data_IF_993711739036
#
_entry.id   IF_993711739036
#
_cell.length_a   1.000
_cell.length_b   1.000
_cell.length_c   1.000
_cell.angle_alpha   90.00
_cell.angle_beta   90.00
_cell.angle_gamma   90.00
#
_symmetry.space_group_name_H-M   'P 1'
#
loop_
_entity.id
_entity.type
_entity.pdbx_description
1 polymer ?
#
# COMPACT_ATOMS: atom_id res chain seq x y z
N UNK A 1 36.52 46.96 -13.71
CA UNK A 1 35.44 45.99 -14.05
C UNK A 1 35.84 44.80 -13.01
N UNK A 2 34.55 44.48 -12.16
CA UNK A 2 34.21 43.61 -11.07
C UNK A 2 34.94 42.54 -11.44
N UNK A 3 36.08 41.78 -11.04
CA UNK A 3 36.88 40.81 -10.86
C UNK A 3 35.97 39.56 -10.62
N UNK A 4 35.18 38.54 -11.66
CA UNK A 4 34.42 37.48 -11.60
C UNK A 4 35.02 36.72 -10.89
N UNK A 5 34.09 36.01 -9.80
CA UNK A 5 34.85 34.96 -9.07
C UNK A 5 35.22 33.59 -9.49
N UNK A 6 36.38 33.18 -9.14
CA UNK A 6 36.86 32.29 -9.88
C UNK A 6 37.01 30.93 -8.90
N UNK A 7 36.10 29.94 -9.08
CA UNK A 7 36.15 28.69 -8.21
C UNK A 7 38.19 28.42 -8.00
N UNK A 8 38.12 28.15 -6.89
CA UNK A 8 39.77 27.89 -6.73
C UNK A 8 41.35 28.82 -7.42
N UNK A 9 40.08 29.99 -7.67
CA UNK A 9 41.10 30.42 -8.66
C UNK A 9 41.46 30.24 -10.26
N UNK A 10 40.91 29.10 -10.33
CA UNK A 10 41.09 28.57 -11.98
C UNK A 10 40.12 28.98 -12.72
N UNK A 11 39.11 28.16 -11.92
CA UNK A 11 37.79 27.92 -12.53
C UNK A 11 37.05 29.32 -12.93
N UNK A 12 36.28 29.63 -14.11
CA UNK A 12 35.02 30.65 -14.01
C UNK A 12 33.96 29.82 -14.37
N UNK A 13 33.04 30.70 -13.77
CA UNK A 13 31.40 30.16 -13.47
C UNK A 13 30.32 30.88 -14.75
N UNK A 14 31.56 31.76 -15.97
CA UNK A 14 30.46 32.50 -16.99
C UNK A 14 30.85 31.54 -18.12
N UNK A 15 31.63 30.34 -18.38
CA UNK A 15 31.54 29.98 -19.20
C UNK A 15 30.50 28.39 -19.20
N UNK A 16 29.95 28.18 -18.12
CA UNK A 16 29.20 27.15 -17.93
C UNK A 16 27.64 27.78 -17.93
N UNK A 17 27.19 26.63 -18.78
CA UNK A 17 26.03 26.68 -19.53
C UNK A 17 24.92 25.09 -18.83
N UNK A 18 23.78 25.26 -18.33
CA UNK A 18 23.01 24.47 -18.05
C UNK A 18 21.77 24.22 -19.40
N UNK A 19 21.75 22.81 -19.59
CA UNK A 19 21.21 22.59 -20.88
C UNK A 19 19.60 22.39 -20.94
N UNK A 20 19.59 21.93 -19.50
CA UNK A 20 17.97 21.52 -19.30
C UNK A 20 17.47 22.75 -18.40
N UNK A 21 16.25 23.19 -19.21
CA UNK A 21 16.24 24.41 -18.46
C UNK A 21 15.30 24.29 -17.44
N UNK A 22 14.94 22.57 -17.05
CA UNK A 22 13.81 22.67 -15.75
C UNK A 22 14.55 22.66 -14.53
N UNK A 23 15.94 22.55 -14.86
CA UNK A 23 17.15 22.15 -13.80
C UNK A 23 17.89 23.88 -13.86
N UNK A 24 18.00 24.63 -14.20
CA UNK A 24 17.88 26.03 -14.65
C UNK A 24 18.58 26.74 -12.70
N UNK A 25 17.15 26.64 -12.40
CA UNK A 25 16.85 27.63 -11.21
C UNK A 25 17.35 27.06 -9.97
N UNK A 26 17.75 25.43 -10.27
CA UNK A 26 18.23 24.38 -9.43
C UNK A 26 19.30 24.09 -8.86
N UNK A 27 20.28 24.88 -10.24
CA UNK A 27 21.92 24.16 -10.04
C UNK A 27 22.32 25.38 -10.31
N UNK A 28 22.49 26.21 -8.86
CA UNK A 28 23.38 27.57 -8.69
C UNK A 28 24.79 27.31 -9.61
N UNK A 29 24.75 28.06 -10.79
CA UNK A 29 26.30 28.24 -11.09
C UNK A 29 25.97 29.55 -12.08
N UNK A 30 24.84 30.40 -11.70
CA UNK A 30 25.02 31.71 -12.26
C UNK A 30 26.03 32.70 -11.46
N UNK A 31 26.25 33.43 -11.91
CA UNK A 31 27.50 34.60 -10.86
C UNK A 31 26.97 34.89 -9.94
N UNK A 32 25.89 35.18 -9.59
CA UNK A 32 25.17 35.30 -7.69
C UNK A 32 25.73 34.41 -7.02
N UNK A 33 25.96 33.14 -7.65
CA UNK A 33 25.97 31.86 -6.53
C UNK A 33 27.69 31.76 -6.60
N UNK A 34 28.44 32.65 -7.58
CA UNK A 34 29.97 31.96 -7.67
C UNK A 34 30.27 31.98 -6.16
N UNK A 35 31.57 31.44 -5.92
CA UNK A 35 32.20 31.86 -4.72
C UNK A 35 34.18 31.02 -5.12
N UNK A 36 34.73 31.39 -4.17
CA UNK A 36 36.05 31.02 -4.57
C UNK A 36 36.67 29.90 -4.17
N UNK A 37 35.95 29.25 -2.87
CA UNK A 37 36.27 28.14 -2.24
C UNK A 37 34.39 27.25 -2.31
N UNK A 38 34.79 25.84 -2.04
CA UNK A 38 32.89 25.36 -1.58
C UNK A 38 32.58 25.51 -0.31
N UNK A 39 32.89 26.56 0.37
CA UNK A 39 32.52 26.74 1.61
C UNK A 39 32.01 28.08 1.97
N UNK A 40 30.88 28.43 1.99
CA UNK A 40 29.89 30.03 2.45
C UNK A 40 29.47 29.78 3.33
N UNK A 41 30.15 28.79 4.40
CA UNK A 41 29.41 29.09 6.16
C UNK A 41 28.07 28.94 5.66
N UNK A 42 26.93 29.08 4.67
CA UNK A 42 25.71 29.85 4.48
C UNK A 42 24.77 28.32 5.07
N UNK A 43 23.53 28.99 5.73
CA UNK A 43 22.77 28.16 6.55
C UNK A 43 21.75 27.89 5.58
N UNK A 44 21.34 26.96 4.99
CA UNK A 44 20.93 26.20 3.90
C UNK A 44 19.43 25.70 4.44
N UNK A 45 19.55 25.04 5.30
CA UNK A 45 19.05 24.02 5.86
C UNK A 45 17.53 24.77 6.75
N UNK A 46 17.29 26.35 7.24
CA UNK A 46 16.51 26.80 7.51
C UNK A 46 15.42 27.10 6.96
N UNK A 47 15.08 27.06 5.63
CA UNK A 47 14.16 27.22 4.88
C UNK A 47 14.27 25.77 3.73
N UNK A 48 12.62 25.43 3.55
CA UNK A 48 12.80 24.16 2.23
C UNK A 48 13.29 24.36 0.99
N UNK A 49 13.70 25.91 0.75
CA UNK A 49 14.29 26.15 -0.97
C UNK A 49 15.45 26.80 -0.84
N UNK A 50 15.67 26.90 -0.02
CA UNK A 50 17.23 27.63 0.20
C UNK A 50 18.26 26.38 -0.10
N UNK A 51 17.90 25.30 0.04
CA UNK A 51 18.66 24.79 -0.44
C UNK A 51 19.03 24.80 -2.54
N UNK A 52 18.70 25.20 -3.17
CA UNK A 52 18.50 25.57 -3.91
C UNK A 52 19.42 26.59 -4.57
N UNK A 53 19.52 27.99 -3.69
CA UNK A 53 20.76 28.86 -3.63
C UNK A 53 22.13 28.75 -3.28
N UNK A 54 22.22 27.18 -2.41
CA UNK A 54 23.47 26.56 -2.33
C UNK A 54 24.44 26.06 -3.53
N UNK A 55 25.52 26.75 -3.59
CA UNK A 55 26.41 26.41 -4.79
C UNK A 55 26.63 25.39 -5.56
N UNK A 56 26.15 24.45 -6.13
CA UNK A 56 26.49 23.06 -6.80
C UNK A 56 27.72 22.25 -6.53
N UNK A 57 28.78 23.01 -6.17
CA UNK A 57 30.15 22.65 -5.96
C UNK A 57 29.88 22.19 -4.44
N UNK A 58 29.32 23.15 -3.64
CA UNK A 58 29.06 23.24 -2.08
C UNK A 58 28.10 21.98 -1.85
N UNK A 59 26.76 21.83 -2.35
CA UNK A 59 26.57 20.43 -2.40
C UNK A 59 26.98 19.22 -2.20
N UNK A 60 28.00 19.31 -3.75
CA UNK A 60 28.87 17.92 -3.89
C UNK A 60 29.66 17.86 -2.64
N UNK A 61 30.18 18.68 -2.71
CA UNK A 61 31.28 18.73 -1.31
C UNK A 61 30.65 18.01 0.36
N UNK A 62 29.37 18.71 0.39
CA UNK A 62 28.59 18.57 1.77
C UNK A 62 28.19 17.37 1.84
N UNK A 63 28.02 16.02 0.54
CA UNK A 63 27.23 15.34 -0.09
C UNK A 63 28.65 13.87 0.32
N UNK A 64 29.70 14.33 0.28
CA UNK A 64 30.82 13.56 0.21
C UNK A 64 31.18 13.60 1.46
N UNK A 65 31.17 14.00 2.46
CA UNK A 65 31.36 13.58 4.25
C UNK A 65 30.19 13.11 4.65
N UNK A 66 29.13 11.98 4.45
CA UNK A 66 28.03 11.80 4.80
C UNK A 66 29.08 10.10 5.02
N UNK A 67 28.29 9.45 6.30
CA UNK A 67 28.46 8.45 6.96
C UNK A 67 29.52 8.18 7.66
N UNK A 68 29.72 7.65 8.75
CA UNK A 68 30.51 7.55 9.99
C UNK A 68 31.43 8.16 10.17
N UNK A 69 32.89 8.20 9.73
CA UNK A 69 34.07 8.91 10.35
C UNK A 69 34.56 10.00 9.58
N UNK A 70 33.64 10.55 8.37
CA UNK A 70 33.43 11.47 8.05
C UNK A 70 33.09 12.73 7.65
N UNK A 71 31.90 11.88 8.82
CA UNK A 71 31.05 12.83 9.16
C UNK A 71 31.79 14.80 10.00
N UNK A 72 30.86 15.50 8.81
CA UNK A 72 31.49 17.16 9.69
C UNK A 72 33.03 17.36 8.98
N UNK A 73 33.93 16.18 8.40
CA UNK A 73 35.22 16.77 8.00
C UNK A 73 35.33 17.48 6.81
N UNK A 74 34.61 18.47 6.68
CA UNK A 74 34.23 19.63 5.41
C UNK A 74 35.57 20.00 4.73
N UNK A 75 36.50 20.33 5.66
CA UNK A 75 38.43 20.59 4.90
C UNK A 75 38.67 19.75 4.21
N UNK A 76 38.51 18.51 4.41
CA UNK A 76 39.24 17.18 3.66
C UNK A 76 38.50 16.89 2.73
N UNK A 77 37.04 16.95 2.69
CA UNK A 77 35.81 17.30 1.40
C UNK A 77 36.47 18.07 0.23
N UNK A 78 36.96 19.36 0.69
CA UNK A 78 36.94 20.18 0.05
C UNK A 78 37.88 19.69 -0.53
N UNK A 79 39.09 19.41 -0.22
CA UNK A 79 40.71 18.84 -1.08
C UNK A 79 40.35 18.47 -1.83
N UNK A 80 39.40 16.71 -1.29
CA UNK A 80 39.24 15.52 -2.16
C UNK A 80 38.49 16.60 -3.99
N UNK A 81 37.33 16.97 -3.46
CA UNK A 81 36.73 17.78 -4.65
C UNK A 81 37.77 18.68 -5.00
N UNK A 82 38.66 19.58 -5.09
CA UNK A 82 39.72 20.46 -5.61
C UNK A 82 40.80 19.28 -6.20
N UNK A 83 40.86 18.40 -6.07
CA UNK A 83 42.12 17.49 -6.45
C UNK A 83 40.99 16.59 -7.78
N UNK A 84 39.53 16.39 -7.70
CA UNK A 84 39.30 15.74 -8.50
C UNK A 84 38.62 16.74 -9.70
N UNK A 85 38.47 17.93 -9.55
CA UNK A 85 38.02 18.67 -10.54
C UNK A 85 39.53 18.88 -11.32
N UNK A 86 40.60 19.02 -10.51
CA UNK A 86 42.10 19.04 -11.24
C UNK A 86 42.16 17.77 -12.63
N UNK A 87 42.10 16.67 -11.81
CA UNK A 87 41.90 15.06 -12.96
C UNK A 87 40.77 15.23 -13.69
N UNK A 88 39.37 16.12 -13.62
CA UNK A 88 38.85 16.28 -14.70
C UNK A 88 39.19 16.80 -15.80
N UNK A 89 39.91 18.30 -15.41
CA UNK A 89 40.32 19.04 -16.30
C UNK A 89 41.21 18.66 -17.24
N UNK A 90 42.51 17.59 -16.61
CA UNK A 90 43.36 16.96 -17.37
C UNK A 90 43.19 15.80 -17.91
N UNK A 91 41.70 15.08 -18.12
CA UNK A 91 41.63 13.60 -18.69
C UNK A 91 40.41 14.70 -19.78
N UNK A 92 39.91 15.87 -19.64
CA UNK A 92 38.80 16.04 -20.64
C UNK A 92 38.76 17.53 -21.44
N UNK A 93 40.79 18.20 -20.86
CA UNK A 93 40.19 19.74 -21.09
C UNK A 93 38.79 20.62 -21.21
N UNK A 94 38.08 20.12 -20.29
CA UNK A 94 36.72 20.50 -20.51
C UNK A 94 36.55 21.54 -18.67
N UNK A 95 36.11 23.06 -18.92
CA UNK A 95 35.97 23.08 -17.77
C UNK A 95 35.01 22.14 -16.41
N UNK A 96 36.12 21.80 -15.16
CA UNK A 96 35.54 20.61 -14.73
C UNK A 96 33.85 20.94 -13.75
N UNK A 97 33.59 22.14 -13.96
CA UNK A 97 31.83 22.67 -13.19
C UNK A 97 31.14 22.41 -14.33
N UNK A 98 31.26 22.45 -15.11
CA UNK A 98 30.86 22.14 -16.78
C UNK A 98 30.64 20.65 -16.66
N UNK A 99 31.14 19.75 -16.81
CA UNK A 99 31.33 18.27 -16.14
C UNK A 99 30.52 17.67 -15.49
N UNK A 100 30.31 18.81 -13.99
CA UNK A 100 29.79 18.60 -13.06
C UNK A 100 28.19 18.59 -13.31
N UNK A 101 28.28 19.74 -13.76
CA UNK A 101 26.78 20.04 -14.20
C UNK A 101 25.69 18.98 -15.10
N UNK A 102 26.79 18.45 -16.76
CA UNK A 102 26.44 17.65 -17.23
C UNK A 102 25.94 16.26 -16.69
N UNK A 103 27.21 15.98 -15.57
CA UNK A 103 27.00 14.58 -14.83
C UNK A 103 25.71 14.57 -13.64
N UNK A 104 25.26 15.89 -13.40
CA UNK A 104 23.99 16.02 -12.55
C UNK A 104 23.04 16.06 -13.67
N UNK A 105 22.96 16.78 -14.71
CA UNK A 105 21.31 16.41 -15.61
C UNK A 105 21.54 15.15 -15.92
N UNK A 106 22.85 14.23 -16.32
CA UNK A 106 22.18 13.13 -17.02
C UNK A 106 21.99 11.81 -15.61
N UNK A 107 22.82 12.01 -14.53
CA UNK A 107 21.95 11.32 -13.54
C UNK A 107 21.00 11.49 -12.66
N UNK A 108 20.16 12.80 -13.17
CA UNK A 108 19.20 12.84 -12.46
C UNK A 108 17.97 12.02 -13.14
N UNK A 109 17.09 10.93 -12.47
CA UNK A 109 16.41 10.49 -12.05
C UNK A 109 15.14 11.42 -12.52
N UNK A 110 13.93 11.01 -14.17
CA UNK A 110 12.97 11.39 -14.17
C UNK A 110 11.85 10.95 -13.65
N UNK A 111 11.49 10.01 -13.35
CA UNK A 111 10.21 9.17 -12.82
C UNK A 111 10.63 8.57 -11.89
N UNK A 112 9.82 8.26 -10.60
CA UNK A 112 10.02 6.73 -9.76
C UNK A 112 9.13 6.36 -9.16
N UNK A 113 9.06 5.42 -8.58
CA UNK A 113 7.98 4.73 -8.21
C UNK A 113 7.70 4.83 -6.80
N UNK A 114 6.32 5.02 -6.05
CA UNK A 114 5.90 5.67 -4.83
C UNK A 114 5.28 3.90 -4.61
N UNK A 115 5.34 4.39 -3.49
CA UNK A 115 4.56 2.78 -2.42
C UNK A 115 3.34 3.00 -2.39
N UNK A 116 2.21 2.58 -3.07
CA UNK A 116 0.80 2.75 -2.72
C UNK A 116 0.16 1.69 -2.51
N UNK A 117 -0.60 1.70 -0.93
CA UNK A 117 -1.05 0.61 -0.56
C UNK A 117 -2.25 0.61 0.27
N UNK A 118 -3.70 0.47 0.15
CA UNK A 118 -4.86 0.37 0.86
C UNK A 118 -5.09 -1.64 1.08
N UNK A 119 -5.17 -1.46 2.67
CA UNK A 119 -5.47 -2.90 2.89
C UNK A 119 -4.46 -3.92 2.76
N UNK A 120 -3.34 -3.31 2.92
CA UNK A 120 -2.29 -4.95 3.38
C UNK A 120 -1.58 -5.30 1.97
N UNK A 121 -2.16 -4.81 0.77
CA UNK A 121 -1.74 -5.00 -0.64
C UNK A 121 -1.15 -3.45 -0.82
N UNK A 122 0.63 -3.90 -1.16
CA UNK A 122 1.26 -2.60 -1.31
C UNK A 122 1.94 -2.49 -3.18
N UNK A 123 1.49 -2.07 -3.38
CA UNK A 123 2.15 -1.93 -5.44
C UNK A 123 2.69 -0.71 -5.22
N UNK A 124 3.44 -0.52 -6.32
CA UNK A 124 4.27 0.65 -6.57
C UNK A 124 3.36 1.21 -7.71
N UNK A 125 3.23 2.99 -7.68
CA UNK A 125 2.97 3.78 -8.77
C UNK A 125 3.91 4.46 -9.59
N UNK A 126 3.68 4.83 -10.35
CA UNK A 126 4.97 5.78 -10.98
C UNK A 126 4.90 7.32 -10.74
N UNK A 127 5.64 8.00 -10.76
CA UNK A 127 5.36 9.03 -10.38
C UNK A 127 6.51 10.06 -10.99
N UNK A 128 6.02 11.48 -11.13
CA UNK A 128 7.32 12.56 -11.96
C UNK A 128 8.25 13.02 -10.51
N UNK A 129 9.51 12.97 -11.17
CA UNK A 129 10.51 13.43 -9.76
C UNK A 129 10.47 14.77 -9.71
N UNK A 130 10.23 15.80 -8.76
CA UNK A 130 10.56 17.10 -8.74
C UNK A 130 11.92 17.52 -9.15
N UNK A 131 12.12 18.22 -9.81
CA UNK A 131 13.36 18.90 -10.61
C UNK A 131 14.32 19.37 -9.16
N UNK A 132 14.05 19.98 -7.82
CA UNK A 132 14.63 19.87 -7.03
C UNK A 132 15.40 18.51 -6.21
N UNK A 133 14.70 17.38 -6.66
CA UNK A 133 14.60 16.42 -5.92
C UNK A 133 15.74 15.08 -6.94
N UNK A 134 15.18 15.49 -8.05
CA UNK A 134 16.13 14.98 -9.16
C UNK A 134 17.93 15.86 -9.17
N UNK A 135 18.20 16.76 -9.17
CA UNK A 135 19.65 17.03 -8.81
C UNK A 135 20.38 16.57 -7.27
N UNK A 136 18.80 16.28 -6.08
CA UNK A 136 19.35 15.78 -4.65
C UNK A 136 20.01 14.55 -5.12
N UNK A 137 19.25 13.35 -6.19
CA UNK A 137 19.19 12.12 -5.77
C UNK A 137 20.63 11.85 -6.50
N UNK A 138 20.54 12.69 -8.17
CA UNK A 138 22.15 12.86 -8.77
C UNK A 138 22.80 13.02 -8.04
N UNK A 139 23.21 13.92 -7.26
CA UNK A 139 24.97 14.03 -6.15
C UNK A 139 24.88 12.85 -5.30
N UNK A 140 24.09 12.50 -4.86
CA UNK A 140 23.85 11.87 -3.75
C UNK A 140 24.30 10.01 -4.34
N UNK A 141 23.70 10.09 -5.76
CA UNK A 141 23.99 8.40 -6.31
C UNK A 141 25.86 8.99 -7.08
N UNK A 142 26.21 9.97 -7.22
CA UNK A 142 27.41 10.12 -7.46
C UNK A 142 28.63 10.12 -6.24
N UNK A 143 28.41 10.80 -4.94
CA UNK A 143 28.93 10.64 -4.52
C UNK A 143 29.05 9.73 -3.45
N UNK A 144 27.76 8.40 -4.29
CA UNK A 144 27.81 7.19 -3.22
C UNK A 144 28.27 5.98 -4.35
N UNK A 145 28.79 6.07 -5.34
CA UNK A 145 29.10 5.63 -6.38
C UNK A 145 31.05 5.79 -6.16
N UNK A 146 31.23 7.11 -5.94
CA UNK A 146 32.55 7.48 -6.04
C UNK A 146 33.38 6.43 -4.61
N UNK A 147 31.91 6.37 -3.55
CA UNK A 147 32.51 5.85 -2.26
C UNK A 147 32.76 4.91 -2.34
N UNK A 148 32.00 3.82 -2.81
CA UNK A 148 31.97 2.39 -3.07
C UNK A 148 33.05 2.25 -3.92
N UNK A 149 33.26 2.59 -5.07
CA UNK A 149 34.53 2.32 -6.13
C UNK A 149 35.84 2.46 -5.21
N UNK A 150 36.09 3.58 -4.34
CA UNK A 150 37.25 3.97 -3.36
C UNK A 150 37.32 3.14 -2.14
N UNK A 151 36.37 2.07 -1.92
CA UNK A 151 36.19 1.41 -0.99
C UNK A 151 36.89 -0.05 -1.17
N UNK A 152 37.91 -0.46 -0.44
CA UNK A 152 39.01 -1.00 -0.75
C UNK A 152 39.69 -1.80 -2.22
N UNK A 153 39.97 0.01 -3.04
CA UNK A 153 40.62 -0.07 -4.06
C UNK A 153 41.66 0.72 -3.88
N UNK A 154 42.63 0.53 -4.98
CA UNK A 154 44.37 1.11 -4.60
C UNK A 154 43.66 3.06 -5.28
N UNK A 155 43.16 2.82 -5.76
CA UNK A 155 42.84 4.42 -6.38
C UNK A 155 42.16 5.31 -5.35
N UNK A 156 42.71 6.23 -5.64
CA UNK A 156 42.34 7.70 -4.33
C UNK A 156 41.11 8.18 -4.58
N UNK A 157 40.62 8.51 -3.28
CA UNK A 157 39.22 8.84 -3.68
C UNK A 157 38.33 10.08 -5.06
N UNK A 158 39.75 10.66 -4.91
CA UNK A 158 39.64 11.44 -5.73
C UNK A 158 39.46 11.49 -7.49
N UNK A 159 40.37 10.33 -7.56
CA UNK A 159 40.25 9.95 -9.21
C UNK A 159 38.90 9.04 -9.36
N UNK A 160 38.23 8.25 -8.11
CA UNK A 160 37.15 7.63 -8.12
C UNK A 160 36.38 8.80 -8.54
N UNK A 161 36.00 9.43 -7.73
CA UNK A 161 35.25 10.91 -7.99
C UNK A 161 35.53 11.73 -9.70
N UNK A 162 36.41 11.72 -10.09
CA UNK A 162 36.58 12.45 -11.14
C UNK A 162 36.15 11.05 -12.39
N UNK A 163 36.61 10.08 -12.43
CA UNK A 163 36.19 8.84 -13.31
C UNK A 163 34.46 8.83 -13.19
N UNK A 164 33.32 8.93 -11.64
CA UNK A 164 32.51 9.06 -11.34
C UNK A 164 31.98 10.13 -12.44
N UNK A 165 32.29 11.61 -11.95
CA UNK A 165 32.07 12.35 -13.34
C UNK A 165 31.75 12.69 -14.47
N UNK A 166 32.98 12.36 -15.04
CA UNK A 166 33.63 12.03 -16.70
C UNK A 166 32.62 10.99 -17.01
N UNK A 167 31.97 9.78 -16.48
CA UNK A 167 31.17 8.27 -16.95
C UNK A 167 30.06 9.23 -17.15
N UNK A 168 29.22 9.95 -15.82
CA UNK A 168 28.30 10.15 -15.72
C UNK A 168 27.51 11.60 -16.44
N UNK A 169 28.74 12.66 -17.08
CA UNK A 169 28.32 13.37 -18.01
C UNK A 169 28.23 12.86 -19.38
N UNK A 170 29.05 12.07 -19.90
CA UNK A 170 28.73 11.48 -20.86
C UNK A 170 27.60 10.56 -21.00
N UNK A 171 27.15 10.09 -20.07
CA UNK A 171 25.81 9.18 -19.59
C UNK A 171 26.42 7.82 -20.23
N UNK A 172 27.21 7.54 -19.71
CA UNK A 172 27.69 6.17 -19.71
C UNK A 172 27.25 5.36 -18.73
N UNK A 173 26.77 4.14 -19.18
CA UNK A 173 26.36 3.43 -18.37
C UNK A 173 27.91 2.32 -17.04
N UNK A 174 28.38 3.24 -17.47
CA UNK A 174 29.31 2.60 -16.59
C UNK A 174 29.79 3.39 -15.02
N UNK A 175 29.08 4.10 -15.33
CA UNK A 175 29.23 5.28 -14.11
C UNK A 175 27.52 4.38 -13.04
N UNK A 176 27.95 4.77 -11.61
CA UNK A 176 27.11 4.06 -10.77
C UNK A 176 25.66 4.87 -10.52
N UNK A 177 25.82 6.25 -10.75
CA UNK A 177 24.58 7.33 -10.84
C UNK A 177 23.36 6.57 -12.27
N UNK A 178 24.30 6.19 -13.21
CA UNK A 178 23.84 6.77 -13.96
C UNK A 178 22.59 4.63 -14.05
N UNK A 179 23.18 4.13 -13.81
CA UNK A 179 23.40 2.72 -13.48
C UNK A 179 21.89 2.56 -12.47
N UNK A 180 22.26 3.32 -11.46
CA UNK A 180 20.95 3.56 -10.73
C UNK A 180 19.73 4.15 -11.26
N UNK A 181 19.74 4.98 -11.94
CA UNK A 181 18.82 6.09 -12.19
C UNK A 181 18.04 5.28 -13.35
N UNK A 182 18.68 4.43 -14.68
CA UNK A 182 17.88 3.68 -15.28
C UNK A 182 17.37 2.38 -14.52
N UNK A 183 18.12 1.45 -13.05
CA UNK A 183 17.32 1.02 -12.29
C UNK A 183 15.73 1.44 -12.07
N UNK A 184 15.60 2.92 -11.42
CA UNK A 184 14.91 3.79 -10.87
C UNK A 184 13.47 3.42 -11.99
N UNK A 185 13.87 4.28 -12.91
CA UNK A 185 13.11 4.56 -14.59
C UNK A 185 12.56 3.31 -14.80
N UNK A 186 13.05 2.08 -15.14
CA UNK A 186 13.15 1.24 -15.80
C UNK A 186 11.67 0.33 -14.19
N UNK A 187 11.77 0.44 -13.35
CA UNK A 187 10.87 0.26 -12.06
C UNK A 187 9.54 1.06 -12.40
N UNK A 188 10.01 2.07 -12.31
CA UNK A 188 8.15 3.46 -13.09
C UNK A 188 7.82 3.08 -13.90
N UNK A 189 8.66 2.49 -15.16
CA UNK A 189 7.77 2.58 -16.37
C UNK A 189 7.23 1.03 -16.60
N UNK A 190 7.49 -0.03 -15.87
CA UNK A 190 6.90 -1.19 -15.30
C UNK A 190 4.93 -1.23 -14.50
N UNK A 191 5.63 0.03 -13.97
CA UNK A 191 4.25 0.05 -12.75
C UNK A 191 3.54 1.20 -13.85
N UNK A 192 3.68 1.68 -15.01
CA UNK A 192 3.18 2.53 -15.60
C UNK A 192 1.57 1.69 -15.78
N UNK A 193 2.38 0.66 -16.82
CA UNK A 193 1.19 -0.39 -17.33
C UNK A 193 0.04 -0.86 -16.30
N UNK A 194 0.33 -0.99 -15.15
CA UNK A 194 -0.64 -1.40 -13.99
C UNK A 194 -1.45 -0.13 -13.59
N UNK A 195 -1.65 0.90 -15.06
CA UNK A 195 -2.90 2.04 -14.43
C UNK A 195 -3.87 1.27 -14.92
N UNK A 196 -5.03 0.90 -14.45
CA UNK A 196 -6.51 1.09 -14.59
C UNK A 196 -6.87 2.30 -15.10
N UNK A 197 -7.28 2.45 -16.31
CA UNK A 197 -7.34 3.62 -17.04
C UNK A 197 -9.05 4.36 -15.83
N UNK A 198 -8.62 5.48 -15.57
CA UNK A 198 -9.66 5.75 -14.93
C UNK A 198 -10.70 6.38 -15.41
N UNK A 199 -10.51 7.21 -16.77
CA UNK A 199 -11.41 7.63 -17.41
C UNK A 199 -12.18 6.60 -18.61
N UNK A 200 -13.41 7.23 -19.14
CA UNK A 200 -14.24 6.69 -20.27
C UNK A 200 -13.39 6.65 -21.16
N UNK A 201 -12.70 7.62 -21.52
CA UNK A 201 -11.77 8.01 -23.10
C UNK A 201 -10.69 7.28 -22.39
N UNK A 202 -9.99 7.08 -22.02
CA UNK A 202 -8.58 6.08 -21.65
C UNK A 202 -9.13 5.17 -21.95
N UNK A 203 -9.83 4.44 -21.38
CA UNK A 203 -10.49 2.88 -21.40
C UNK A 203 -10.65 2.76 -23.32
N UNK A 204 -11.37 3.41 -23.83
CA UNK A 204 -11.64 3.53 -25.31
C UNK A 204 -10.21 3.47 -26.27
N UNK A 205 -9.25 4.37 -25.48
CA UNK A 205 -7.80 4.26 -26.09
C UNK A 205 -7.60 3.10 -26.29
N UNK A 206 -7.42 2.88 -25.20
CA UNK A 206 -6.60 1.25 -24.51
C UNK A 206 -7.34 -0.19 -25.24
N UNK A 207 -8.54 -0.28 -25.34
CA UNK A 207 -9.29 -1.25 -25.83
C UNK A 207 -8.82 -0.70 -27.79
N UNK A 208 -8.77 0.72 -28.47
CA UNK A 208 -8.67 0.62 -29.59
C UNK A 208 -6.94 0.27 -29.90
N UNK A 209 -6.25 0.44 -29.14
CA UNK A 209 -4.73 -0.06 -29.32
C UNK A 209 -4.39 -1.51 -29.09
N UNK A 210 -4.98 -2.34 -28.18
CA UNK A 210 -5.07 -3.47 -28.52
C UNK A 210 -5.76 -4.05 -29.10
N UNK A 211 -6.83 -3.76 -30.14
CA UNK A 211 -7.74 -4.46 -30.98
C UNK A 211 -6.78 -4.37 -32.14
N UNK A 212 -6.02 -3.15 -32.42
CA UNK A 212 -4.53 -2.76 -33.07
C UNK A 212 -3.83 -3.84 -33.39
N UNK A 213 -3.57 -4.05 -32.45
CA UNK A 213 -2.15 -5.19 -31.94
C UNK A 213 -3.11 -6.46 -32.39
N UNK A 214 -4.40 -7.20 -32.08
CA UNK A 214 -4.77 -8.12 -32.41
C UNK A 214 -5.22 -8.21 -33.68
N UNK A 215 -5.36 -7.09 -34.55
CA UNK A 215 -5.29 -7.12 -35.94
C UNK A 215 -4.10 -7.66 -36.53
N UNK A 216 -3.01 -6.35 -35.88
CA UNK A 216 -1.66 -6.62 -36.76
C UNK A 216 -1.41 -8.30 -36.27
N UNK A 217 -1.48 -9.19 -35.12
CA UNK A 217 -0.85 -9.90 -34.82
C UNK A 217 -1.79 -11.47 -36.02
N UNK A 218 -2.82 -11.57 -36.68
CA UNK A 218 -3.56 -12.17 -37.27
C UNK A 218 -4.13 -13.09 -36.83
N UNK A 219 -4.76 -12.42 -35.50
CA UNK A 219 -5.68 -13.02 -34.59
C UNK A 219 -7.48 -12.97 -35.02
N UNK A 220 -7.34 -12.13 -36.27
CA UNK A 220 -9.16 -12.10 -37.02
C UNK A 220 -9.80 -12.86 -37.10
N UNK A 221 -10.64 -13.73 -35.78
CA UNK A 221 -11.42 -14.59 -35.90
C UNK A 221 -11.51 -15.61 -34.65
N UNK A 222 -10.60 -15.36 -33.53
CA UNK A 222 -10.68 -16.34 -32.28
C UNK A 222 -11.21 -15.29 -31.27
N UNK A 223 -11.95 -14.08 -31.82
CA UNK A 223 -12.98 -13.05 -31.01
C UNK A 223 -13.19 -13.75 -29.36
N UNK A 224 -13.47 -15.47 -29.51
CA UNK A 224 -14.33 -15.83 -27.83
C UNK A 224 -12.83 -16.16 -27.36
N UNK A 225 -12.04 -16.14 -27.64
CA UNK A 225 -10.88 -16.31 -26.66
C UNK A 225 -9.76 -15.26 -26.25
N UNK A 226 -10.02 -14.33 -26.84
CA UNK A 226 -9.34 -12.74 -26.32
C UNK A 226 -10.67 -12.57 -25.16
N UNK A 227 -11.32 -12.76 -25.18
CA UNK A 227 -12.51 -12.18 -24.03
C UNK A 227 -12.48 -12.92 -22.50
N UNK A 228 -11.82 -14.57 -23.21
CA UNK A 228 -11.31 -15.22 -22.10
C UNK A 228 -10.66 -14.54 -21.47
N UNK A 229 -9.11 -14.56 -21.87
CA UNK A 229 -8.07 -14.25 -21.51
C UNK A 229 -8.48 -12.66 -20.52
N UNK A 230 -9.07 -11.80 -20.72
CA UNK A 230 -9.48 -10.44 -20.15
C UNK A 230 -10.65 -10.86 -19.26
N UNK A 231 -11.39 -12.08 -18.87
CA UNK A 231 -12.04 -12.10 -17.94
C UNK A 231 -11.89 -12.87 -16.95
N UNK A 232 -10.37 -13.71 -17.46
CA UNK A 232 -9.21 -14.87 -16.23
C UNK A 232 -8.42 -13.04 -15.56
N UNK A 233 -7.89 -12.46 -16.24
CA UNK A 233 -7.39 -11.06 -15.90
C UNK A 233 -8.24 -9.83 -14.83
N UNK A 234 -9.49 -10.57 -14.75
CA UNK A 234 -10.48 -8.80 -14.15
C UNK A 234 -10.28 -9.74 -12.46
N UNK A 235 -9.98 -8.69 -11.54
CA UNK A 235 -9.49 -8.77 -10.18
C UNK A 235 -10.95 -9.06 -9.42
N UNK A 236 -10.86 -10.08 -8.74
CA UNK A 236 -12.18 -10.81 -7.92
C UNK A 236 -13.26 -9.49 -7.69
N UNK A 237 -12.80 -8.47 -7.53
CA UNK A 237 -13.64 -7.51 -6.70
C UNK A 237 -14.30 -7.06 -8.11
N UNK A 238 -14.28 -7.17 -9.52
CA UNK A 238 -15.43 -6.90 -10.66
C UNK A 238 -16.08 -7.92 -10.98
N UNK A 239 -15.49 -9.12 -10.42
CA UNK A 239 -16.57 -10.19 -10.87
C UNK A 239 -17.67 -10.16 -9.94
N UNK A 240 -17.36 -9.86 -8.24
CA UNK A 240 -18.66 -9.64 -7.38
C UNK A 240 -19.10 -8.51 -8.13
N UNK A 241 -18.99 -7.08 -8.51
CA UNK A 241 -20.01 -6.12 -8.98
C UNK A 241 -20.28 -6.22 -10.21
N UNK A 242 -20.39 -7.16 -10.57
CA UNK A 242 -21.31 -7.89 -11.70
C UNK A 242 -21.83 -8.86 -11.73
N UNK A 243 -21.61 -9.98 -9.90
CA UNK A 243 -22.28 -10.50 -9.87
C UNK A 243 -23.55 -10.13 -9.08
N UNK A 244 -23.30 -8.88 -7.92
CA UNK A 244 -24.36 -7.83 -7.73
C UNK A 244 -25.06 -7.13 -8.34
N UNK A 245 -24.37 -6.60 -9.51
CA UNK A 245 -25.21 -5.52 -11.05
C UNK A 245 -26.52 -6.93 -11.21
N UNK A 246 -25.86 -8.34 -11.76
CA UNK A 246 -26.75 -9.18 -12.01
C UNK A 246 -28.21 -9.57 -11.23
N UNK A 247 -27.32 -9.38 -9.83
CA UNK A 247 -28.11 -9.86 -8.90
C UNK A 247 -29.21 -8.63 -8.49
N UNK A 248 -29.08 -7.23 -8.19
CA UNK A 248 -29.70 -5.96 -8.52
C UNK A 248 -30.45 -5.98 -9.75
N UNK A 249 -30.94 -6.79 -11.14
CA UNK A 249 -31.97 -7.23 -11.95
C UNK A 249 -33.13 -7.07 -11.50
N UNK A 250 -33.48 -7.83 -10.13
CA UNK A 250 -34.55 -8.35 -9.89
C UNK A 250 -35.21 -7.54 -8.72
N UNK A 251 -34.70 -6.07 -8.68
CA UNK A 251 -35.73 -4.97 -7.85
C UNK A 251 -36.13 -4.59 -8.76
N UNK A 252 -37.59 -3.76 -8.37
CA UNK A 252 -38.23 -2.97 -9.04
C UNK A 252 -37.34 -1.21 -8.78
N UNK A 253 -37.57 -0.68 -9.65
CA UNK A 253 -36.95 0.84 -10.28
C UNK A 253 -37.12 1.71 -9.36
N UNK A 254 -35.63 2.61 -8.53
CA UNK A 254 -36.03 3.15 -8.11
C UNK A 254 -34.20 3.94 -7.98
N UNK A 255 -34.13 5.46 -8.82
CA UNK A 255 -33.05 6.41 -9.18
C UNK A 255 -31.89 5.88 -9.36
N UNK A 256 -31.68 6.01 -10.51
CA UNK A 256 -30.48 6.68 -11.10
C UNK A 256 -30.70 7.84 -12.01
N UNK A 257 -30.39 9.01 -11.70
CA UNK A 257 -30.20 10.37 -12.33
C UNK A 257 -28.99 10.54 -13.30
N UNK A 258 -29.30 10.80 -14.69
CA UNK A 258 -28.40 11.26 -15.77
C UNK A 258 -27.27 10.23 -16.29
N UNK A 259 -28.49 9.59 -17.54
CA UNK A 259 -27.50 8.86 -18.55
C UNK A 259 -28.90 9.53 -19.66
N UNK A 260 -28.21 10.21 -20.80
CA UNK A 260 -29.27 10.25 -21.83
C UNK A 260 -29.99 9.01 -22.81
N UNK A 261 -31.42 9.07 -22.62
CA UNK A 261 -31.79 7.58 -23.56
C UNK A 261 -31.14 7.18 -24.94
N UNK A 262 -30.48 7.80 -26.00
CA UNK A 262 -30.30 7.06 -27.13
C UNK A 262 -29.22 6.75 -26.82
N UNK A 263 -28.03 6.23 -26.13
CA UNK A 263 -26.94 5.75 -25.91
C UNK A 263 -27.59 4.14 -24.85
N UNK A 264 -28.70 4.36 -24.53
CA UNK A 264 -29.18 2.84 -23.79
C UNK A 264 -29.89 2.09 -24.85
N UNK A 265 -30.33 2.30 -25.77
CA UNK A 265 -31.25 1.69 -26.80
C UNK A 265 -30.09 1.62 -27.85
N UNK A 266 -28.89 1.77 -27.92
CA UNK A 266 -27.80 1.06 -28.91
C UNK A 266 -27.02 0.18 -28.23
N UNK A 267 -26.98 0.17 -26.59
CA UNK A 267 -26.15 -0.67 -25.58
C UNK A 267 -27.47 -1.62 -25.20
N UNK A 268 -28.71 -1.96 -25.60
CA UNK A 268 -29.55 -2.68 -25.87
C UNK A 268 -29.88 -3.50 -26.67
N UNK A 269 -29.55 -2.87 -27.94
CA UNK A 269 -29.68 -3.82 -28.85
C UNK A 269 -28.49 -4.60 -29.54
N UNK A 270 -27.36 -4.29 -28.90
CA UNK A 270 -25.90 -5.06 -28.95
C UNK A 270 -25.72 -6.21 -27.51
N UNK A 271 -26.82 -5.92 -26.88
CA UNK A 271 -27.15 -7.11 -25.72
C UNK A 271 -27.83 -7.51 -26.30
N UNK A 272 -28.68 -7.22 -26.79
CA UNK A 272 -29.76 -8.69 -27.71
C UNK A 272 -29.26 -9.34 -28.47
N UNK A 273 -28.53 -8.73 -29.45
CA UNK A 273 -27.02 -9.61 -30.21
C UNK A 273 -26.93 -10.53 -29.88
N UNK A 274 -26.14 -10.22 -29.15
CA UNK A 274 -24.74 -11.02 -27.96
C UNK A 274 -25.55 -11.97 -27.32
N UNK A 275 -26.85 -11.68 -27.34
CA UNK A 275 -27.64 -12.94 -25.68
C UNK A 275 -28.13 -14.00 -27.29
N UNK A 276 -28.79 -13.23 -28.62
CA UNK A 276 -29.18 -14.21 -29.30
C UNK A 276 -28.08 -15.53 -30.00
N UNK A 277 -26.68 -14.84 -30.35
CA UNK A 277 -25.41 -15.63 -30.51
C UNK A 277 -24.85 -16.03 -29.51
N UNK A 278 -24.72 -16.29 -28.60
CA UNK A 278 -24.70 -16.93 -27.16
C UNK A 278 -25.30 -18.42 -27.00
N UNK A 279 -26.48 -17.70 -26.94
CA UNK A 279 -27.84 -18.58 -26.07
C UNK A 279 -28.08 -19.66 -26.46
N UNK A 280 -27.54 -20.20 -27.31
CA UNK A 280 -27.14 -22.03 -28.05
C UNK A 280 -26.30 -22.78 -27.76
N UNK A 281 -25.27 -22.02 -27.23
CA UNK A 281 -24.24 -22.89 -26.35
C UNK A 281 -24.04 -22.86 -25.05
N UNK A 282 -24.94 -21.30 -24.08
CA UNK A 282 -24.83 -21.54 -22.95
C UNK A 282 -26.08 -22.67 -22.66
N UNK A 283 -27.08 -22.96 -23.15
CA UNK A 283 -28.05 -23.81 -22.61
C UNK A 283 -27.66 -25.52 -22.70
N UNK A 284 -27.03 -25.97 -23.68
CA UNK A 284 -25.96 -27.03 -23.67
C UNK A 284 -24.66 -27.51 -22.54
N UNK A 285 -24.29 -25.83 -22.04
CA UNK A 285 -23.19 -25.84 -21.41
C UNK A 285 -23.79 -26.21 -19.86
N UNK A 286 -24.76 -25.13 -19.61
CA UNK A 286 -25.67 -25.59 -18.64
C UNK A 286 -26.37 -26.46 -18.09
N UNK A 287 -26.93 -27.32 -19.16
CA UNK A 287 -27.25 -28.63 -18.66
C UNK A 287 -26.00 -29.28 -18.22
N UNK A 288 -25.10 -29.90 -19.15
CA UNK A 288 -23.96 -30.63 -18.74
C UNK A 288 -23.31 -29.59 -17.35
N UNK A 289 -23.56 -28.91 -17.03
CA UNK A 289 -22.45 -28.23 -15.44
C UNK A 289 -23.61 -28.92 -14.86
N UNK A 290 -24.96 -28.34 -14.92
CA UNK A 290 -25.96 -28.91 -13.93
C UNK A 290 -26.11 -30.47 -13.78
N UNK A 291 -25.85 -31.19 -14.62
CA UNK A 291 -25.70 -32.64 -14.30
C UNK A 291 -24.19 -33.30 -13.44
N UNK A 292 -23.29 -32.41 -14.36
CA UNK A 292 -21.68 -32.57 -13.47
C UNK A 292 -22.33 -32.23 -11.83
N UNK A 293 -22.63 -31.04 -11.56
CA UNK A 293 -22.97 -30.34 -9.99
C UNK A 293 -23.61 -30.65 -9.29
N UNK A 294 -24.65 -31.70 -10.10
CA UNK A 294 -26.00 -32.93 -8.79
C UNK A 294 -25.23 -34.12 -8.71
N UNK A 295 -24.38 -34.69 -9.67
CA UNK A 295 -23.55 -35.95 -9.65
C UNK A 295 -22.41 -35.69 -8.70
N UNK A 296 -21.74 -34.44 -7.88
CA UNK A 296 -20.74 -33.86 -7.46
C UNK A 296 -21.74 -33.72 -5.77
N UNK A 297 -22.60 -33.31 -5.90
CA UNK A 297 -23.51 -32.82 -4.71
C UNK A 297 -23.46 -34.66 -4.09
N UNK A 298 -24.03 -35.34 -4.80
CA UNK A 298 -24.61 -36.71 -4.16
C UNK A 298 -23.69 -37.79 -3.86
N UNK A 299 -21.94 -37.58 -3.79
CA UNK A 299 -21.21 -37.76 -3.72
C UNK A 299 -20.34 -37.71 -2.43
N UNK A 300 -20.82 -36.15 -1.76
CA UNK A 300 -20.44 -35.33 -1.10
C UNK A 300 -21.11 -35.89 0.89
N UNK A 301 -22.60 -36.99 0.26
CA UNK A 301 -22.85 -37.41 1.30
C UNK A 301 -22.45 -38.24 2.38
N UNK A 302 -21.38 -39.25 1.71
CA UNK A 302 -20.98 -40.41 2.26
C UNK A 302 -19.52 -40.48 2.75
N UNK A 303 -18.78 -39.07 3.17
CA UNK A 303 -17.75 -39.39 3.78
C UNK A 303 -17.82 -37.90 5.17
N UNK A 304 -18.96 -38.42 6.16
CA UNK A 304 -18.66 -38.11 7.97
C UNK A 304 -17.61 -38.50 8.45
N UNK A 305 -16.47 -38.36 7.99
CA UNK A 305 -15.49 -38.86 9.29
C UNK A 305 -15.83 -38.08 10.64
N UNK A 306 -16.08 -38.85 11.84
CA UNK A 306 -16.25 -38.36 13.27
C UNK A 306 -15.04 -37.64 13.23
N UNK A 307 -15.41 -36.40 14.57
CA UNK A 307 -14.40 -35.72 15.21
C UNK A 307 -15.13 -36.05 16.90
N UNK A 308 -14.83 -37.09 17.36
CA UNK A 308 -15.18 -37.34 18.97
C UNK A 308 -14.86 -36.08 19.81
N UNK A 309 -15.75 -35.31 20.16
CA UNK A 309 -15.78 -35.52 22.02
C UNK A 309 -17.46 -35.59 22.55
N UNK A 310 -17.78 -36.29 23.26
CA UNK A 310 -18.58 -36.08 24.35
C UNK A 310 -18.62 -34.78 25.06
N UNK A 311 -19.57 -34.33 25.43
CA UNK A 311 -20.67 -33.84 26.44
C UNK A 311 -21.81 -33.97 26.31
N UNK A 312 -22.38 -34.46 27.05
CA UNK A 312 -23.66 -34.31 27.36
C UNK A 312 -24.52 -33.25 27.83
N UNK A 313 -25.50 -33.10 26.39
CA UNK A 313 -25.82 -31.91 26.60
C UNK A 313 -27.23 -31.70 27.41
N UNK A 314 -27.34 -30.35 28.33
CA UNK A 314 -27.92 -30.55 29.20
C UNK A 314 -29.62 -30.51 28.15
N UNK A 315 -31.09 -30.58 28.85
CA UNK A 315 -31.68 -30.45 27.89
C UNK A 315 -32.58 -28.60 27.76
N UNK A 316 -32.36 -28.21 27.06
CA UNK A 316 -32.82 -26.50 26.28
C UNK A 316 -31.92 -25.61 25.86
N UNK A 317 -30.67 -26.00 25.48
CA UNK A 317 -29.61 -25.48 25.47
C UNK A 317 -29.66 -25.67 23.74
N UNK A 318 -29.36 -24.35 22.72
CA UNK A 318 -29.05 -24.05 21.40
C UNK A 318 -27.94 -23.90 21.32
N UNK A 319 -27.32 -24.19 19.60
CA UNK A 319 -25.73 -23.82 19.74
C UNK A 319 -26.00 -22.68 19.01
N UNK A 320 -25.29 -21.57 19.65
CA UNK A 320 -25.22 -19.95 18.70
C UNK A 320 -24.22 -19.76 17.78
N UNK A 321 -23.84 -19.79 16.67
CA UNK A 321 -22.55 -19.51 15.89
C UNK A 321 -22.45 -17.72 15.67
N UNK A 322 -21.17 -17.06 16.00
CA UNK A 322 -21.02 -16.09 15.55
C UNK A 322 -19.78 -15.94 14.82
N UNK A 323 -19.00 -14.84 14.36
CA UNK A 323 -18.29 -14.32 13.65
C UNK A 323 -17.94 -12.53 14.12
N UNK A 324 -16.50 -12.01 13.30
CA UNK A 324 -16.60 -11.17 13.34
C UNK A 324 -16.50 -10.54 11.86
N UNK A 325 -16.85 -9.55 11.19
CA UNK A 325 -17.40 -8.71 10.11
C UNK A 325 -16.62 -9.17 9.30
N UNK A 326 -14.89 -9.74 9.42
CA UNK A 326 -14.33 -10.33 7.51
C UNK A 326 -14.54 -11.70 8.02
N UNK A 327 -15.24 -12.30 9.06
CA UNK A 327 -15.01 -13.94 9.08
C UNK A 327 -13.81 -14.67 9.55
N UNK A 328 -12.88 -13.69 9.51
CA UNK A 328 -11.23 -14.69 9.99
C UNK A 328 -11.57 -15.20 11.60
N UNK A 329 -12.48 -14.37 12.14
CA UNK A 329 -12.59 -15.30 14.14
C UNK A 329 -14.38 -15.66 13.96
N UNK A 330 -14.38 -17.36 14.16
CA UNK A 330 -15.41 -17.87 13.79
C UNK A 330 -15.77 -18.89 15.76
N UNK A 331 -16.76 -18.56 15.87
CA UNK A 331 -16.92 -19.39 17.93
C UNK A 331 -18.47 -19.52 17.94
N UNK A 332 -18.79 -20.83 18.34
CA UNK A 332 -20.04 -21.06 18.97
C UNK A 332 -20.17 -21.10 20.39
N UNK A 333 -21.06 -20.77 20.60
CA UNK A 333 -21.74 -21.56 22.23
C UNK A 333 -22.91 -21.58 22.42
N UNK A 334 -22.88 -22.60 23.45
CA UNK A 334 -24.48 -22.96 23.82
C UNK A 334 -25.21 -22.65 25.39
N UNK A 335 -26.55 -21.67 24.61
CA UNK A 335 -27.45 -21.26 25.12
C UNK A 335 -28.43 -21.05 24.91
N UNK A 336 -30.12 -20.51 26.11
CA UNK A 336 -31.28 -20.74 25.42
C UNK A 336 -30.81 -19.78 24.69
N UNK A 337 -32.52 -19.80 23.54
CA UNK A 337 -33.12 -18.83 22.33
C UNK A 337 -33.12 -17.48 22.87
N UNK A 338 -33.77 -17.40 24.24
CA UNK A 338 -33.63 -16.07 24.97
C UNK A 338 -32.64 -15.54 25.80
N UNK A 339 -31.96 -14.70 25.39
CA UNK A 339 -30.41 -14.28 25.56
C UNK A 339 -30.62 -13.01 26.52
N UNK A 340 -29.92 -12.94 27.54
CA UNK A 340 -29.50 -11.99 28.38
C UNK A 340 -28.28 -10.85 27.78
N UNK A 341 -28.89 -9.69 27.47
CA UNK A 341 -27.59 -8.80 26.99
C UNK A 341 -27.24 -7.69 28.22
N UNK A 342 -26.36 -7.10 28.29
CA UNK A 342 -25.76 -6.04 29.39
C UNK A 342 -25.31 -5.20 28.72
N UNK A 343 -25.37 -3.55 28.93
CA UNK A 343 -25.18 -2.72 28.49
C UNK A 343 -24.24 -2.05 29.52
N UNK A 344 -23.04 -1.55 29.44
CA UNK A 344 -22.51 -0.75 30.20
C UNK A 344 -21.72 0.86 29.89
N UNK A 345 -21.79 1.59 30.45
CA UNK A 345 -21.59 3.16 30.61
C UNK A 345 -20.08 3.31 30.93
N UNK A 346 -19.28 2.46 31.00
CA UNK A 346 -17.77 2.38 31.54
C UNK A 346 -16.94 3.37 29.85
N UNK A 347 -15.89 3.67 30.57
CA UNK A 347 -15.26 4.61 29.89
C UNK A 347 -14.82 3.72 27.94
N UNK A 348 -14.38 2.11 28.36
CA UNK A 348 -14.36 1.65 26.95
C UNK A 348 -15.27 1.07 26.35
N UNK A 349 -16.30 0.42 27.37
CA UNK A 349 -17.60 0.31 26.99
C UNK A 349 -18.72 1.15 25.81
N UNK A 350 -18.59 2.19 26.69
CA UNK A 350 -19.95 3.72 26.18
C UNK A 350 -18.94 3.77 25.01
N UNK A 351 -17.81 3.95 24.64
CA UNK A 351 -16.89 3.74 23.19
C UNK A 351 -17.17 2.91 21.96
N UNK A 352 -17.10 1.40 22.62
CA UNK A 352 -17.43 0.67 21.69
C UNK A 352 -18.57 0.49 21.36
N UNK A 353 -19.56 0.90 22.29
CA UNK A 353 -20.76 0.45 22.41
C UNK A 353 -21.33 -0.89 22.35
N UNK A 354 -20.78 -1.74 22.99
CA UNK A 354 -21.13 -3.47 23.58
C UNK A 354 -21.70 -3.86 23.78
N UNK A 355 -22.55 -4.11 23.62
CA UNK A 355 -23.78 -5.26 23.88
C UNK A 355 -23.39 -6.65 24.54
N UNK A 356 -23.15 -7.31 25.04
CA UNK A 356 -22.58 -8.39 25.32
C UNK A 356 -23.31 -9.83 26.43
N UNK A 357 -23.97 -10.70 25.98
CA UNK A 357 -23.95 -11.67 26.98
C UNK A 357 -23.22 -12.75 27.43
N UNK A 358 -23.65 -12.92 28.19
CA UNK A 358 -22.32 -13.80 29.73
C UNK A 358 -22.43 -15.11 29.27
N UNK A 359 -21.51 -15.87 28.83
CA UNK A 359 -21.40 -17.47 28.93
C UNK A 359 -20.69 -18.14 29.53
N UNK A 360 -20.23 -19.10 29.95
CA UNK A 360 -19.13 -19.68 30.81
C UNK A 360 -18.52 -20.86 29.87
N UNK A 361 -16.99 -20.43 30.37
CA UNK A 361 -15.93 -20.97 29.66
C UNK A 361 -16.14 -22.28 28.96
N UNK A 362 -17.48 -23.25 29.98
CA UNK A 362 -17.00 -24.45 28.83
C UNK A 362 -18.54 -24.80 27.96
N UNK A 363 -19.19 -23.53 28.23
CA UNK A 363 -20.33 -23.45 27.02
C UNK A 363 -19.93 -22.75 25.84
N UNK A 364 -18.39 -22.26 25.84
CA UNK A 364 -18.21 -21.57 24.64
C UNK A 364 -17.19 -22.07 23.78
N UNK A 365 -16.66 -22.44 22.73
CA UNK A 365 -15.64 -22.76 21.69
C UNK A 365 -15.54 -21.69 20.86
N UNK A 366 -14.01 -21.46 20.56
CA UNK A 366 -13.43 -20.90 19.40
C UNK A 366 -12.96 -21.62 18.60
N UNK A 367 -14.06 -21.64 17.25
CA UNK A 367 -13.62 -22.67 15.97
C UNK A 367 -12.43 -22.20 15.10
N UNK A 368 -12.76 -21.08 14.92
CA UNK A 368 -11.35 -20.42 13.84
C UNK A 368 -11.10 -19.47 14.01
N UNK A 369 -9.48 -18.97 14.14
CA UNK A 369 -8.84 -17.54 14.22
C UNK A 369 -8.30 -17.44 15.51
N UNK A 370 -7.99 -18.01 16.21
CA UNK A 370 -7.03 -17.79 17.24
C UNK A 370 -6.07 -16.12 16.80
N UNK A 371 -5.01 -16.62 15.62
CA UNK A 371 -3.83 -16.14 15.88
C UNK A 371 -4.21 -14.76 15.15
N UNK A 372 -5.38 -14.35 14.70
CA UNK A 372 -6.29 -13.40 13.92
C UNK A 372 -7.20 -12.51 15.45
N UNK A 373 -6.84 -12.88 16.26
CA UNK A 373 -7.01 -12.10 18.00
C UNK A 373 -6.05 -11.54 18.31
N UNK A 374 -6.10 -10.34 18.88
CA UNK A 374 -5.31 -9.30 19.23
C UNK A 374 -6.10 -8.86 20.38
N UNK A 375 -5.34 -8.91 21.68
CA UNK A 375 -5.46 -8.72 23.00
C UNK A 375 -5.15 -7.41 23.52
N UNK A 376 -6.18 -6.50 24.59
CA UNK A 376 -5.86 -5.17 25.00
C UNK A 376 -6.42 -5.49 26.73
N UNK A 377 -5.62 -5.04 27.26
CA UNK A 377 -5.66 -4.99 28.71
C UNK A 377 -5.06 -3.37 29.74
N UNK A 378 -5.84 -3.31 30.62
CA UNK A 378 -5.71 -1.97 31.25
C UNK A 378 -6.39 -1.86 32.55
N UNK A 379 -5.68 -0.86 33.13
CA UNK A 379 -6.54 -0.81 34.75
C UNK A 379 -6.31 -1.95 35.33
N UNK A 380 -6.83 -2.75 35.89
CA UNK A 380 -6.37 -4.27 36.68
C UNK A 380 -6.14 -5.37 36.10
N UNK A 381 -5.77 -5.07 34.63
CA UNK A 381 -5.10 -6.08 33.66
C UNK A 381 -6.00 -7.57 33.63
N UNK A 382 -7.28 -7.40 34.66
CA UNK A 382 -7.71 -8.75 34.74
C UNK A 382 -8.77 -8.80 33.55
N UNK A 383 -9.36 -7.97 32.76
CA UNK A 383 -10.33 -7.84 31.75
C UNK A 383 -9.43 -8.34 30.09
N UNK A 384 -9.75 -9.47 29.47
CA UNK A 384 -8.86 -9.52 28.22
C UNK A 384 -9.77 -9.42 27.25
N UNK A 385 -9.50 -8.08 26.57
CA UNK A 385 -10.31 -7.26 25.56
C UNK A 385 -9.83 -8.16 24.21
N UNK A 386 -10.62 -8.94 23.71
CA UNK A 386 -10.21 -9.15 22.93
C UNK A 386 -11.08 -8.94 21.24
N UNK A 387 -10.04 -8.63 20.10
CA UNK A 387 -10.38 -8.09 18.84
C UNK A 387 -9.55 -8.20 17.70
N UNK A 388 -10.56 -8.56 16.44
CA UNK A 388 -10.25 -8.78 15.74
C UNK A 388 -8.79 -7.85 14.74
N UNK A 389 -7.66 -8.40 14.68
CA UNK A 389 -7.09 -7.69 14.09
C UNK A 389 -6.73 -6.66 12.52
N UNK A 390 -8.12 -7.63 11.93
CA UNK A 390 -8.26 -7.26 10.27
C UNK A 390 -9.01 -6.51 10.88
N UNK A 391 -10.41 -6.53 10.84
CA UNK A 391 -11.63 -5.48 10.88
C UNK A 391 -11.81 -4.64 12.21
N UNK A 392 -11.21 -5.32 13.14
CA UNK A 392 -11.34 -4.43 14.52
C UNK A 392 -12.03 -4.60 15.78
N UNK A 393 -13.51 -5.82 15.44
CA UNK A 393 -14.20 -5.81 15.70
C UNK A 393 -13.83 -6.86 17.00
N UNK A 394 -14.66 -6.24 18.16
CA UNK A 394 -14.50 -7.24 19.33
C UNK A 394 -15.54 -8.18 19.45
N UNK A 395 -15.66 -9.06 18.93
CA UNK A 395 -16.57 -10.81 18.54
C UNK A 395 -16.90 -10.80 20.46
N UNK A 396 -15.48 -11.33 21.06
CA UNK A 396 -15.94 -11.71 22.61
C UNK A 396 -15.01 -11.05 23.17
N UNK A 397 -15.18 -11.32 24.78
CA UNK A 397 -13.93 -10.58 25.93
C UNK A 397 -14.29 -11.70 26.64
N UNK A 398 -13.04 -11.40 27.62
CA UNK A 398 -13.03 -11.92 28.93
C UNK A 398 -13.40 -11.06 30.17
N UNK A 399 -14.43 -10.65 30.66
CA UNK A 399 -14.72 -9.55 31.25
C UNK A 399 -14.06 -9.28 32.73
N UNK A 400 -14.33 -8.56 33.73
CA UNK A 400 -13.77 -8.58 34.80
C UNK A 400 -14.52 -9.13 36.09
N UNK A 401 -15.85 -8.76 35.57
CA UNK A 401 -16.84 -9.38 36.71
C UNK A 401 -17.08 -10.63 36.67
N UNK A 402 -16.56 -11.86 35.23
CA UNK A 402 -16.68 -12.96 35.52
C UNK A 402 -15.89 -13.62 34.48
N UNK A 403 -13.85 -13.62 35.30
CA UNK A 403 -13.04 -14.27 34.50
C UNK A 403 -13.14 -15.89 33.73
N UNK A 404 -13.88 -16.30 34.53
CA UNK A 404 -14.45 -18.19 34.27
C UNK A 404 -15.49 -17.78 33.03
N UNK A 405 -16.09 -16.87 32.18
CA UNK A 405 -17.10 -16.72 30.84
C UNK A 405 -16.28 -15.69 30.08
N UNK A 406 -16.58 -16.17 28.83
CA UNK A 406 -17.20 -15.03 27.91
C UNK A 406 -18.25 -13.99 27.41
N UNK A 407 -17.29 -12.97 27.38
CA UNK A 407 -19.03 -11.88 27.44
C UNK A 407 -18.89 -11.58 25.43
N UNK A 408 -19.74 -12.82 25.32
CA UNK A 408 -20.16 -12.36 23.45
C UNK A 408 -20.91 -11.29 23.04
N UNK A 409 -20.41 -10.80 22.46
CA UNK A 409 -21.13 -9.55 21.17
C UNK A 409 -22.25 -9.96 20.74
N UNK A 410 -23.52 -9.40 21.07
CA UNK A 410 -24.76 -9.98 20.39
C UNK A 410 -24.60 -9.67 18.89
N UNK A 411 -24.21 -8.31 18.55
CA UNK A 411 -24.38 -8.11 17.20
C UNK A 411 -23.20 -8.58 16.13
N UNK A 412 -22.37 -9.67 16.72
CA UNK A 412 -21.47 -10.60 15.95
C UNK A 412 -22.20 -11.97 16.13
N UNK A 413 -23.08 -12.69 16.42
CA UNK A 413 -23.97 -13.55 16.76
C UNK A 413 -24.94 -13.95 14.85
N UNK A 414 -25.25 -15.14 13.80
CA UNK A 414 -25.16 -15.32 12.61
C UNK A 414 -27.25 -14.95 13.56
N UNK A 415 -27.91 -14.91 12.35
CA UNK A 415 -29.26 -14.60 12.78
C UNK A 415 -29.86 -16.05 12.59
N UNK A 416 -30.72 -16.29 13.28
CA UNK A 416 -31.45 -17.74 13.05
C UNK A 416 -31.66 -18.71 14.38
N UNK A 417 -30.42 -18.44 15.27
CA UNK A 417 -30.82 -18.99 16.58
C UNK A 417 -31.38 -18.86 17.91
N UNK A 418 -31.08 -17.26 17.80
CA UNK A 418 -31.48 -16.14 19.13
C UNK A 418 -33.16 -15.50 18.84
N UNK A 419 -34.42 -15.85 19.34
CA UNK A 419 -35.42 -15.40 19.49
C UNK A 419 -35.49 -14.61 20.41
N UNK A 420 -35.45 -13.88 21.52
CA UNK A 420 -35.52 -12.58 21.70
C UNK A 420 -33.83 -12.03 22.67
N UNK A 421 -33.82 -10.94 23.09
CA UNK A 421 -32.61 -10.45 23.84
C UNK A 421 -32.92 -9.61 24.85
N UNK A 422 -33.17 -9.82 25.99
CA UNK A 422 -33.67 -8.97 27.17
C UNK A 422 -32.46 -8.20 27.48
N UNK A 423 -32.41 -6.80 27.14
CA UNK A 423 -31.43 -5.69 27.61
C UNK A 423 -31.46 -5.45 29.20
N UNK A 424 -30.41 -5.78 29.78
CA UNK A 424 -30.05 -5.19 31.38
C UNK A 424 -28.92 -3.91 31.21
N UNK A 425 -28.69 -2.95 32.19
CA UNK A 425 -27.78 -1.67 32.33
C UNK A 425 -27.64 -1.79 33.31
N UNK A 426 -26.20 -1.87 33.52
CA UNK A 426 -25.24 -1.84 34.60
C UNK A 426 -24.42 -0.70 34.60
N UNK A 427 -23.94 0.39 35.16
CA UNK A 427 -23.37 1.37 35.61
C UNK A 427 -21.93 1.22 36.39
N UNK A 428 -21.23 0.79 34.78
CA UNK A 428 -19.59 0.54 35.06
C UNK A 428 -18.66 1.92 35.80
N UNK A 429 -19.33 2.97 34.83
CA UNK A 429 -18.81 4.20 36.25
C UNK A 429 -19.01 3.91 37.61
N UNK A 430 -19.53 3.23 38.54
CA UNK A 430 -19.87 3.14 39.94
C UNK A 430 -19.57 1.41 40.49
N UNK A 431 -17.95 0.77 39.69
CA UNK A 431 -18.33 -0.67 39.51
C UNK A 431 -19.02 -1.40 40.63
N UNK A 432 -17.93 -1.15 41.86
CA UNK A 432 -17.81 -1.52 43.08
C UNK A 432 -19.13 -1.32 43.92
N UNK A 433 -20.21 -0.71 43.73
CA UNK A 433 -21.31 -0.73 44.09
C UNK A 433 -22.39 -1.68 43.84
N UNK A 434 -22.14 -1.55 42.33
CA UNK A 434 -23.46 -2.22 41.31
C UNK A 434 -23.09 -3.48 41.49
N UNK A 435 -21.78 -3.97 41.09
CA UNK A 435 -21.46 -5.74 40.55
C UNK A 435 -22.15 -6.38 41.55
N UNK A 436 -22.08 -6.21 43.05
CA UNK A 436 -22.59 -7.41 43.70
C UNK A 436 -24.10 -6.97 43.95
N UNK A 437 -25.16 -5.92 43.48
CA UNK A 437 -26.42 -6.13 43.22
C UNK A 437 -27.29 -5.90 42.25
N UNK A 438 -26.14 -6.45 41.19
CA UNK A 438 -26.78 -6.91 39.61
C UNK A 438 -26.71 -7.79 39.20
N UNK A 439 -26.59 -8.94 39.95
CA UNK A 439 -26.35 -10.37 40.00
C UNK A 439 -25.16 -11.23 38.59
N UNK A 440 -24.60 -9.76 38.79
CA UNK A 440 -24.08 -10.08 37.02
C UNK A 440 -22.87 -11.39 37.24
N UNK A 441 -22.16 -11.30 37.93
CA UNK A 441 -21.62 -12.38 38.73
C UNK A 441 -21.75 -13.89 38.68
N UNK A 442 -22.92 -14.06 38.67
CA UNK A 442 -23.69 -15.94 39.01
C UNK A 442 -23.62 -16.47 37.33
N UNK A 443 -23.70 -15.56 36.20
CA UNK A 443 -24.32 -15.88 35.20
C UNK A 443 -22.61 -16.54 34.32
N UNK A 444 -21.67 -16.73 35.02
CA UNK A 444 -20.47 -17.37 34.40
C UNK A 444 -20.34 -18.74 35.46
N UNK A 445 -20.97 -18.58 36.41
CA UNK A 445 -21.21 -20.19 37.43
C UNK A 445 -22.03 -21.27 36.89
N UNK A 446 -21.89 -22.60 36.61
CA UNK A 446 -22.65 -23.15 35.11
C UNK A 446 -23.62 -24.62 36.04
N UNK A 447 -24.00 -23.68 37.19
CA UNK A 447 -25.27 -23.89 38.49
C UNK A 447 -26.43 -23.31 38.11
N UNK A 448 -26.79 -22.10 37.04
CA UNK A 448 -27.81 -21.14 37.04
C UNK A 448 -28.69 -21.63 36.11
#
# INVERSE_FOLDING_TARGET
MAETAKLYGKWNFEEVEVSDISLEDYIAVKPKYARFTTHSAGRFQKRRFRKAQCPIVERLTNSLMMHGRNNGKKLMASSIVKHAFEIVNLLTDQNPVQVLVDAIINGGPREDATRIGSAGVVRRQAVDVSPLRRVNQAIWLITTGARESAFRNIKTIAECLADELINAAKGSSNSYAIKKKDELERVAKANRMAEVPKSAEERREVRSGLLRQVKAAGLAGRHVEVERVMLEHLDFSTRCRLHDALQQRNRPRAVVEAADPEDLEEEIAWLEEAVRTTGASLKKLAAEAAAEALTLAANDVQSGAAATSNSAREPGLVTHAGSCHCGAVRFEFDAGRDLVAWECDCSICSMKRNTHAIVPEGRFRLLAGNDHLSCYQFNTHTARHLFCKTCGICPFYRPRSNPDGYAVTVHCLRPGTVRSITMKHIAGSNWESVVAASGIQQLSSVDG
#
